data_IF_106267629479
#
_entry.id   IF_106267629479
#
_cell.length_a   1.000
_cell.length_b   1.000
_cell.length_c   1.000
_cell.angle_alpha   90.00
_cell.angle_beta   90.00
_cell.angle_gamma   90.00
#
_symmetry.space_group_name_H-M   'P 1'
#
loop_
_entity.id
_entity.type
_entity.pdbx_description
1 polymer ?
#
# COMPACT_ATOMS: atom_id res chain seq x y z
N UNK A 1 -23.35 28.40 -24.94
CA UNK A 1 -22.39 28.08 -24.26
C UNK A 1 -21.34 29.17 -24.47
N UNK A 2 -21.72 30.06 -23.94
CA UNK A 2 -20.42 31.23 -23.49
C UNK A 2 -19.22 30.75 -23.10
N UNK A 3 -18.49 30.95 -24.15
CA UNK A 3 -16.72 30.57 -24.03
C UNK A 3 -16.37 31.84 -23.84
N UNK A 4 -16.14 31.96 -22.36
CA UNK A 4 -15.26 32.98 -22.08
C UNK A 4 -13.51 32.62 -22.48
N UNK A 5 -13.43 33.85 -23.41
CA UNK A 5 -12.03 33.81 -24.17
C UNK A 5 -11.06 34.15 -23.15
N UNK A 6 -10.23 33.73 -22.37
CA UNK A 6 -9.23 33.75 -21.28
C UNK A 6 -7.84 34.16 -22.42
N UNK A 7 -7.85 35.46 -23.04
CA UNK A 7 -6.85 36.24 -24.12
C UNK A 7 -5.64 36.04 -22.83
N UNK A 8 -4.41 35.13 -22.42
CA UNK A 8 -3.45 35.99 -22.25
C UNK A 8 -2.25 35.89 -23.20
N UNK A 9 -1.94 37.54 -23.07
CA UNK A 9 -0.97 38.00 -24.18
C UNK A 9 -1.50 38.19 -25.40
N UNK A 10 -2.71 37.70 -26.13
CA UNK A 10 -2.88 38.28 -27.05
C UNK A 10 -3.20 37.01 -28.30
N UNK A 11 -2.60 35.92 -27.69
CA UNK A 11 -2.42 34.60 -28.21
C UNK A 11 -2.68 33.52 -27.27
N UNK A 12 -3.79 33.11 -27.48
CA UNK A 12 -4.29 31.28 -27.41
C UNK A 12 -3.18 30.45 -27.45
N UNK A 13 -2.61 29.70 -26.05
CA UNK A 13 -1.83 28.77 -26.41
C UNK A 13 -2.42 27.70 -27.43
N UNK A 14 -2.19 27.18 -28.19
CA UNK A 14 -2.43 26.14 -28.63
C UNK A 14 -3.21 24.84 -28.05
N UNK A 15 -2.53 24.62 -26.26
CA UNK A 15 -3.03 23.80 -25.18
C UNK A 15 -4.44 24.25 -24.69
N UNK A 16 -4.83 25.27 -24.74
CA UNK A 16 -5.92 26.16 -24.11
C UNK A 16 -7.03 25.27 -25.26
N UNK A 17 -7.18 25.46 -26.11
CA UNK A 17 -7.56 25.19 -27.48
C UNK A 17 -8.35 23.59 -27.07
N UNK A 18 -7.49 22.44 -27.14
CA UNK A 18 -7.14 21.22 -27.04
C UNK A 18 -8.15 20.79 -25.73
N UNK A 19 -8.32 21.64 -24.52
CA UNK A 19 -8.83 21.31 -23.30
C UNK A 19 -10.60 21.57 -23.40
N UNK A 20 -10.81 22.74 -24.24
CA UNK A 20 -12.41 23.00 -24.22
C UNK A 20 -13.36 22.10 -24.85
N UNK A 21 -12.46 21.21 -25.62
CA UNK A 21 -13.49 20.43 -26.53
C UNK A 21 -13.66 19.04 -26.30
N UNK A 22 -13.02 18.70 -25.19
CA UNK A 22 -13.48 17.30 -24.47
C UNK A 22 -14.23 16.91 -23.68
N UNK A 23 -14.98 15.67 -24.70
CA UNK A 23 -16.44 15.78 -24.09
C UNK A 23 -16.47 14.39 -22.65
N UNK A 24 -17.20 14.57 -22.23
CA UNK A 24 -17.30 13.34 -20.95
C UNK A 24 -16.50 12.08 -21.11
N UNK A 25 -16.89 11.61 -22.73
CA UNK A 25 -16.03 10.35 -23.07
C UNK A 25 -14.82 10.65 -22.61
N UNK A 26 -14.28 11.63 -23.28
CA UNK A 26 -12.74 11.73 -23.66
C UNK A 26 -12.11 12.16 -22.18
N UNK A 27 -12.72 12.91 -21.31
CA UNK A 27 -12.25 12.82 -19.72
C UNK A 27 -11.94 10.96 -18.84
N UNK A 28 -13.08 10.49 -19.37
CA UNK A 28 -12.88 9.12 -18.93
C UNK A 28 -11.51 8.56 -19.55
N UNK A 29 -11.48 8.20 -20.34
CA UNK A 29 -10.44 7.73 -21.98
C UNK A 29 -9.07 8.24 -21.14
N UNK A 30 -8.90 9.60 -20.41
CA UNK A 30 -7.86 10.60 -19.75
C UNK A 30 -7.97 9.72 -18.03
N UNK A 31 -8.39 9.77 -17.68
CA UNK A 31 -8.34 9.03 -16.35
C UNK A 31 -8.30 7.69 -16.60
N UNK A 32 -8.72 6.78 -17.68
CA UNK A 32 -8.47 5.59 -17.54
C UNK A 32 -6.50 5.42 -18.32
N UNK A 33 -6.44 6.50 -19.28
CA UNK A 33 -4.49 6.77 -19.58
C UNK A 33 -3.79 6.91 -18.27
N UNK A 34 -4.40 8.48 -17.38
CA UNK A 34 -3.26 8.35 -15.94
C UNK A 34 -3.11 7.42 -15.40
N UNK A 35 -4.03 6.54 -15.07
CA UNK A 35 -4.30 5.31 -14.51
C UNK A 35 -2.98 4.05 -14.63
N UNK A 36 -3.36 3.72 -16.40
CA UNK A 36 -2.57 3.03 -17.21
C UNK A 36 -0.94 3.76 -16.78
N UNK A 37 -0.89 4.77 -17.05
CA UNK A 37 0.86 5.60 -16.72
C UNK A 37 1.36 5.45 -15.12
N UNK A 38 0.38 5.47 -14.14
CA UNK A 38 0.58 5.71 -12.80
C UNK A 38 1.20 3.99 -12.49
N UNK A 39 0.22 3.13 -13.19
CA UNK A 39 0.51 1.51 -12.98
C UNK A 39 2.06 0.87 -13.61
N UNK A 40 2.02 1.95 -14.64
CA UNK A 40 3.50 1.69 -15.73
C UNK A 40 4.59 1.73 -15.47
N UNK A 41 4.62 3.32 -14.23
CA UNK A 41 5.80 3.32 -13.48
C UNK A 41 6.66 2.23 -12.68
N UNK A 42 5.54 1.61 -12.04
CA UNK A 42 6.10 0.49 -11.26
C UNK A 42 7.12 -0.82 -12.79
N UNK A 43 8.15 -1.06 -12.10
CA UNK A 43 8.56 -2.63 -12.50
C UNK A 43 7.91 -3.71 -12.24
N UNK A 44 7.89 -4.78 -12.89
CA UNK A 44 7.08 -6.03 -12.85
C UNK A 44 7.03 -6.22 -11.24
N UNK A 45 8.29 -6.79 -10.82
CA UNK A 45 8.83 -7.08 -9.70
C UNK A 45 8.22 -6.26 -9.02
N UNK A 46 7.81 -4.90 -8.98
CA UNK A 46 7.40 -3.89 -7.96
C UNK A 46 6.07 -3.90 -7.66
N UNK A 47 5.20 -4.60 -9.27
CA UNK A 47 4.04 -4.89 -9.63
C UNK A 47 3.46 -6.21 -8.42
N UNK A 48 4.08 -7.01 -8.53
CA UNK A 48 4.29 -8.40 -7.86
C UNK A 48 4.23 -8.31 -6.40
N UNK A 49 5.69 -7.56 -5.32
CA UNK A 49 5.41 -7.04 -4.44
C UNK A 49 4.20 -6.35 -3.87
N UNK A 50 3.70 -5.15 -4.96
CA UNK A 50 2.92 -4.80 -4.43
C UNK A 50 1.34 -5.27 -4.06
N UNK A 51 1.00 -6.25 -4.95
CA UNK A 51 0.22 -7.30 -4.95
C UNK A 51 -0.17 -8.14 -3.92
N UNK A 52 1.44 -8.44 -3.31
CA UNK A 52 1.88 -9.69 -2.32
C UNK A 52 0.72 -8.78 -0.84
N UNK A 53 1.71 -7.72 -0.96
CA UNK A 53 1.38 -6.93 0.45
C UNK A 53 -0.42 -6.50 0.43
N UNK A 54 -0.85 -5.88 -0.52
CA UNK A 54 -2.45 -5.96 -0.72
C UNK A 54 -2.93 -6.58 -0.31
N UNK A 55 -2.80 -8.01 -1.04
CA UNK A 55 -3.73 -9.51 -0.76
C UNK A 55 -3.41 -9.62 0.71
N UNK A 56 -2.24 -9.88 1.09
CA UNK A 56 -1.69 -10.23 2.88
C UNK A 56 -2.80 -9.25 3.72
N UNK A 57 -2.54 -7.87 3.89
CA UNK A 57 -3.14 -6.69 4.37
C UNK A 57 -5.12 -6.90 4.29
N UNK A 58 -5.27 -7.20 2.65
CA UNK A 58 -6.87 -7.28 2.50
C UNK A 58 -7.22 -8.78 3.50
N UNK A 59 -6.36 -9.52 3.28
CA UNK A 59 -7.20 -10.98 4.17
C UNK A 59 -7.16 -10.90 5.46
N UNK A 60 -6.04 -10.16 6.25
CA UNK A 60 -6.24 -9.81 7.72
C UNK A 60 -7.27 -9.22 7.94
N UNK A 61 -7.56 -8.12 7.13
CA UNK A 61 -9.03 -7.57 7.38
C UNK A 61 -10.12 -8.31 7.43
N UNK A 62 -10.38 -8.70 6.40
CA UNK A 62 -11.54 -9.57 5.66
C UNK A 62 -11.48 -11.15 7.33
N UNK A 63 -10.55 -11.67 7.53
CA UNK A 63 -10.52 -12.43 8.90
C UNK A 63 -11.16 -11.95 9.95
N UNK A 64 -10.30 -10.57 10.08
CA UNK A 64 -10.71 -10.05 11.40
C UNK A 64 -11.81 -9.06 11.55
N UNK A 65 -12.66 -8.81 10.10
CA UNK A 65 -13.75 -8.20 10.18
C UNK A 65 -13.25 -6.62 10.07
N UNK A 66 -11.95 -6.21 9.83
CA UNK A 66 -11.90 -4.97 9.77
C UNK A 66 -11.79 -4.22 8.60
N UNK A 67 -12.37 -2.75 8.92
CA UNK A 67 -12.17 -1.39 7.61
C UNK A 67 -11.05 -1.88 7.21
N UNK A 68 -10.55 -2.08 5.94
CA UNK A 68 -9.50 -2.01 5.40
C UNK A 68 -8.84 -0.57 4.37
N UNK A 69 -9.91 0.18 4.22
CA UNK A 69 -9.45 1.22 3.37
C UNK A 69 -10.87 2.69 3.79
N UNK A 70 -11.11 3.21 4.33
CA UNK A 70 -9.52 3.74 4.61
C UNK A 70 -9.09 2.86 6.09
N UNK A 71 -7.86 2.37 6.11
CA UNK A 71 -6.95 1.94 7.44
C UNK A 71 -7.14 2.84 8.86
N UNK A 72 -7.54 2.53 10.04
CA UNK A 72 -7.48 2.95 10.98
C UNK A 72 -6.15 2.96 11.26
N UNK A 73 -5.34 3.53 12.69
CA UNK A 73 -4.83 3.56 13.11
C UNK A 73 -4.33 2.38 14.05
N UNK A 74 -5.54 1.72 14.80
CA UNK A 74 -5.58 0.53 15.16
C UNK A 74 -5.24 -0.45 14.04
N UNK A 75 -5.76 -0.19 13.39
CA UNK A 75 -5.30 -1.78 12.11
C UNK A 75 -4.41 -1.70 11.34
N UNK A 76 -3.90 -0.54 11.31
CA UNK A 76 -2.27 -0.42 10.80
C UNK A 76 -1.26 -1.10 12.06
N UNK A 77 -1.70 -0.63 13.41
CA UNK A 77 -0.73 -1.17 14.57
C UNK A 77 -0.97 -2.79 14.65
N UNK A 78 -1.89 -3.20 14.58
CA UNK A 78 -2.21 -4.21 14.71
C UNK A 78 -1.47 -5.59 13.65
N UNK A 79 -1.55 -4.99 12.39
CA UNK A 79 -0.94 -5.32 10.88
C UNK A 79 0.36 -5.44 11.02
N UNK A 80 1.29 -4.00 11.82
CA UNK A 80 2.72 -4.07 12.08
C UNK A 80 3.04 -5.38 13.19
N UNK A 81 2.09 -5.55 14.37
CA UNK A 81 2.17 -6.03 15.25
C UNK A 81 1.87 -7.74 14.57
N UNK A 82 1.35 -8.04 13.85
CA UNK A 82 1.08 -9.23 13.30
C UNK A 82 2.52 -10.02 12.35
N UNK A 83 2.94 -8.87 11.24
CA UNK A 83 3.69 -9.02 10.51
C UNK A 83 5.38 -9.27 11.10
N UNK A 84 5.18 -8.33 12.34
CA UNK A 84 6.44 -8.96 13.29
C UNK A 84 6.52 -10.33 13.93
N UNK A 85 5.50 -10.65 14.19
CA UNK A 85 5.67 -12.52 13.89
C UNK A 85 6.40 -13.67 12.95
N UNK A 86 6.20 -12.82 11.48
CA UNK A 86 6.57 -13.33 11.02
C UNK A 86 8.02 -13.36 9.83
N UNK A 87 8.58 -11.88 10.09
CA UNK A 87 9.28 -11.05 9.47
C UNK A 87 10.35 -11.15 10.60
N UNK A 88 11.57 -11.21 10.09
CA UNK A 88 12.87 -10.69 11.36
C UNK A 88 13.13 -9.25 11.13
N UNK A 89 12.87 -8.72 10.16
CA UNK A 89 13.24 -7.56 10.10
C UNK A 89 12.08 -6.57 10.19
N UNK A 90 12.75 -4.93 10.46
CA UNK A 90 11.88 -4.44 10.84
C UNK A 90 11.58 -3.44 9.22
N UNK A 91 12.72 -3.57 8.68
CA UNK A 91 12.69 -3.58 7.12
C UNK A 91 11.85 -4.19 6.40
N UNK A 92 11.44 -5.29 6.37
CA UNK A 92 10.69 -5.77 5.36
C UNK A 92 9.24 -5.56 6.08
N UNK A 93 8.98 -5.65 7.26
CA UNK A 93 7.58 -5.00 7.84
C UNK A 93 7.39 -3.19 7.21
N UNK A 94 8.27 -2.52 7.24
CA UNK A 94 7.94 -1.52 6.63
C UNK A 94 7.87 -1.14 5.26
N UNK A 95 8.44 -2.27 4.48
CA UNK A 95 8.17 -2.59 3.13
C UNK A 95 6.72 -2.67 2.98
N UNK A 96 6.01 -3.57 3.75
CA UNK A 96 4.88 -3.88 3.81
C UNK A 96 3.74 -2.95 4.17
N UNK A 97 3.98 -2.38 4.77
CA UNK A 97 3.34 -0.78 5.24
C UNK A 97 3.33 0.42 4.14
N UNK A 98 4.62 0.29 3.98
CA UNK A 98 4.49 0.75 2.74
C UNK A 98 3.95 0.86 1.44
N UNK A 99 3.44 -0.56 0.82
CA UNK A 99 2.33 -1.08 -0.22
C UNK A 99 1.19 -0.94 0.49
N UNK A 100 0.79 -0.74 1.70
CA UNK A 100 -0.26 -0.13 2.18
C UNK A 100 -0.88 1.02 1.54
N UNK A 101 0.06 2.01 2.31
CA UNK A 101 0.34 3.31 1.78
C UNK A 101 0.01 3.68 0.59
N UNK A 102 0.44 3.10 -0.24
CA UNK A 102 0.27 3.09 -1.86
C UNK A 102 -0.66 2.64 -2.29
N UNK A 103 -1.41 1.53 -2.06
CA UNK A 103 -2.65 1.41 -1.69
C UNK A 103 -3.73 2.58 -1.92
N UNK A 104 -3.53 2.87 -0.67
CA UNK A 104 -4.74 4.38 -0.10
C UNK A 104 -4.54 5.34 -1.64
N UNK A 105 -3.42 5.37 -1.62
CA UNK A 105 -2.78 6.80 -2.29
C UNK A 105 -3.51 6.36 -3.68
N UNK A 106 -3.66 5.23 -4.04
CA UNK A 106 -4.50 5.01 -5.44
C UNK A 106 -5.74 4.88 -5.30
N UNK A 107 -6.00 5.14 -3.90
CA UNK A 107 -7.71 5.61 -3.99
C UNK A 107 -8.25 6.64 -3.18
N UNK A 108 -6.99 7.42 -3.28
CA UNK A 108 -7.80 8.57 -2.68
C UNK A 108 -7.45 9.13 -1.28
N UNK A 109 -7.39 8.08 -0.33
CA UNK A 109 -7.97 7.64 1.03
C UNK A 109 -6.86 7.98 1.77
N UNK A 110 -6.92 8.58 2.81
CA UNK A 110 -6.20 8.84 3.85
C UNK A 110 -5.85 8.01 4.70
N UNK A 111 -4.36 7.52 4.87
CA UNK A 111 -3.49 6.57 5.71
C UNK A 111 -2.65 7.34 6.79
N UNK A 112 -2.82 6.51 7.91
CA UNK A 112 -1.86 7.04 9.24
C UNK A 112 -0.92 6.65 8.61
N UNK A 113 0.07 7.97 8.63
CA UNK A 113 1.68 8.02 8.27
C UNK A 113 2.19 7.61 9.01
N UNK A 114 3.89 6.91 9.40
CA UNK A 114 5.14 6.43 9.65
C UNK A 114 5.12 7.46 10.64
N UNK A 115 4.70 8.70 10.68
CA UNK A 115 5.18 9.74 11.37
C UNK A 115 4.30 9.94 12.41
N UNK A 116 3.14 9.37 12.71
CA UNK A 116 2.48 8.94 13.87
C UNK A 116 3.66 8.66 14.93
N UNK A 117 3.05 8.88 16.03
CA UNK A 117 3.93 8.32 17.55
C UNK A 117 4.14 7.20 17.86
N UNK A 118 2.70 6.62 17.80
CA UNK A 118 2.20 5.53 17.97
C UNK A 118 3.21 4.38 17.13
N UNK A 119 3.19 4.57 15.83
CA UNK A 119 3.69 4.03 14.75
C UNK A 119 5.33 3.64 14.54
N UNK A 120 5.55 5.52 15.27
CA UNK A 120 7.24 5.12 15.91
C UNK A 120 7.55 4.35 16.94
N UNK A 121 6.72 4.40 18.15
CA UNK A 121 7.12 3.62 19.20
C UNK A 121 7.07 2.03 18.75
N UNK A 122 6.09 1.59 18.20
CA UNK A 122 5.48 0.08 18.16
C UNK A 122 7.08 -0.09 17.30
N UNK A 123 7.26 0.53 15.93
CA UNK A 123 8.67 -0.58 15.29
C UNK A 123 9.99 -0.14 16.34
N UNK A 124 10.22 0.95 17.29
CA UNK A 124 11.48 0.66 17.97
C UNK A 124 11.36 -0.17 19.01
N UNK A 125 9.91 -0.34 19.77
CA UNK A 125 9.91 -1.94 20.62
C UNK A 125 9.81 -3.11 19.77
N UNK A 126 9.43 -3.36 18.26
CA UNK A 126 9.67 -4.37 17.75
C UNK A 126 11.46 -4.61 17.34
N UNK A 127 11.98 -3.61 17.21
CA UNK A 127 13.28 -3.18 16.93
C UNK A 127 14.54 -4.26 17.91
N UNK A 128 14.00 -3.85 19.11
CA UNK A 128 14.68 -3.77 20.79
C UNK A 128 14.59 -5.21 20.43
N UNK A 129 13.27 -6.02 20.67
CA UNK A 129 12.69 -6.92 21.33
C UNK A 129 13.44 -8.32 20.44
N UNK A 130 13.54 -7.53 18.53
CA UNK A 130 14.82 -8.24 17.85
C UNK A 130 15.82 -8.67 18.27
N UNK A 131 16.24 -7.68 18.66
CA UNK A 131 17.84 -7.78 18.61
C UNK A 131 18.15 -8.42 20.13
N UNK A 132 16.86 -8.02 20.89
CA UNK A 132 17.24 -9.22 22.32
C UNK A 132 17.02 -10.19 22.66
N UNK A 133 16.13 -10.95 21.54
CA UNK A 133 15.91 -12.44 21.16
C UNK A 133 16.85 -13.25 21.00
N UNK A 134 17.67 -14.22 21.43
CA UNK A 134 18.54 -15.23 21.39
C UNK A 134 18.16 -15.83 20.08
N UNK A 135 19.05 -15.75 19.34
CA UNK A 135 19.18 -16.87 18.10
C UNK A 135 18.99 -18.26 18.11
N UNK A 136 17.81 -18.42 18.80
CA UNK A 136 17.17 -19.60 18.72
C UNK A 136 16.17 -19.34 17.54
N UNK A 137 16.91 -20.16 16.32
CA UNK A 137 16.14 -20.72 15.10
C UNK A 137 15.20 -21.35 16.19
N UNK A 138 13.93 -20.97 16.28
CA UNK A 138 12.75 -21.85 15.96
C UNK A 138 12.64 -22.27 14.57
N UNK A 139 13.32 -23.35 14.71
CA UNK A 139 12.74 -24.41 13.40
C UNK A 139 11.68 -24.77 14.31
N UNK A 140 10.59 -23.94 13.84
CA UNK A 140 9.13 -24.72 13.51
C UNK A 140 9.58 -25.78 12.50
N UNK A 141 10.05 -26.39 12.70
CA UNK A 141 9.79 -28.03 12.30
C UNK A 141 8.28 -28.39 12.06
N UNK A 142 7.16 -28.16 11.31
CA UNK A 142 5.87 -28.33 11.27
C UNK A 142 6.15 -29.74 11.03
N UNK A 143 7.24 -30.48 10.17
CA UNK A 143 7.28 -31.56 9.70
C UNK A 143 7.26 -33.12 10.34
N UNK A 144 7.44 -32.73 11.88
CA UNK A 144 7.54 -33.81 12.48
C UNK A 144 6.29 -33.89 13.59
N UNK A 145 5.80 -32.76 13.42
CA UNK A 145 3.97 -33.04 14.29
C UNK A 145 3.04 -33.82 13.21
N UNK A 146 3.15 -34.17 11.87
CA UNK A 146 2.35 -34.48 10.57
C UNK A 146 2.63 -35.76 10.12
N UNK A 147 3.72 -36.75 10.62
CA UNK A 147 4.05 -37.81 9.94
C UNK A 147 3.42 -38.75 10.98
N UNK A 148 1.78 -39.42 10.50
CA UNK A 148 1.68 -40.82 11.13
C UNK A 148 2.68 -41.71 11.47
N UNK A 149 3.21 -42.43 12.36
CA UNK A 149 4.07 -43.51 12.31
C UNK A 149 3.84 -44.82 11.59
N UNK A 150 4.18 -44.54 10.87
CA UNK A 150 3.97 -46.08 9.87
C UNK A 150 4.27 -47.37 10.65
N UNK A 151 3.78 -48.05 11.15
CA UNK A 151 3.62 -49.45 11.35
C UNK A 151 3.21 -50.24 10.10
#
# INVERSE_FOLDING_TARGET
MHLEEITINGRLSVHTQVVIYLSDLQIKELEKDVKNSTLSAFAVGTKRNLMTQWRTFLLLCAYFKFVAIPASLKTVCLYIQFLSRSFKSVESIKNYISGICTLHLFLDESFPYFDEFVVKLLFKGIERNTRHSPKRALAITIDNAMLPDSN
#
